data_IF_784546748946
#
_entry.id   IF_784546748946
#
_cell.length_a   1.000
_cell.length_b   1.000
_cell.length_c   1.000
_cell.angle_alpha   90.00
_cell.angle_beta   90.00
_cell.angle_gamma   90.00
#
_symmetry.space_group_name_H-M   'P 1'
#
loop_
_entity.id
_entity.type
_entity.pdbx_description
1 polymer ?
#
# COMPACT_ATOMS: atom_id res chain seq x y z
N UNK A 1 -30.55 -24.65 38.22
CA UNK A 1 -29.58 -24.72 37.77
C UNK A 1 -30.25 -24.23 36.36
N UNK A 2 -30.89 -24.67 35.33
CA UNK A 2 -31.36 -24.19 34.08
C UNK A 2 -31.93 -23.20 33.55
N UNK A 3 -32.81 -22.45 34.99
CA UNK A 3 -33.44 -21.51 34.61
C UNK A 3 -32.30 -19.89 34.85
N UNK A 4 -31.23 -20.07 35.36
CA UNK A 4 -30.62 -19.16 35.65
C UNK A 4 -29.42 -19.00 34.43
N UNK A 5 -29.19 -20.07 33.29
CA UNK A 5 -29.30 -20.30 31.95
C UNK A 5 -29.97 -19.48 31.03
N UNK A 6 -31.32 -19.53 31.37
CA UNK A 6 -32.19 -19.25 30.87
C UNK A 6 -32.22 -17.68 30.59
N UNK A 7 -32.15 -16.80 31.31
CA UNK A 7 -31.76 -15.94 32.31
C UNK A 7 -30.92 -15.35 31.23
N UNK A 8 -29.93 -15.50 31.54
CA UNK A 8 -28.34 -15.43 31.11
C UNK A 8 -28.61 -14.94 29.45
N UNK A 9 -29.36 -16.55 28.71
CA UNK A 9 -29.47 -16.44 27.47
C UNK A 9 -31.00 -15.18 26.86
N UNK A 10 -31.31 -14.79 27.54
CA UNK A 10 -32.60 -13.90 27.66
C UNK A 10 -32.14 -12.09 28.00
N UNK A 11 -31.28 -12.10 29.19
CA UNK A 11 -31.06 -11.04 30.41
C UNK A 11 -29.97 -10.47 29.55
N UNK A 12 -28.87 -10.81 28.90
CA UNK A 12 -27.68 -10.64 28.48
C UNK A 12 -27.61 -10.16 26.97
N UNK A 13 -27.76 -8.79 26.36
CA UNK A 13 -27.68 -8.38 25.11
C UNK A 13 -26.85 -7.77 24.87
N UNK A 14 -26.63 -7.26 23.54
CA UNK A 14 -25.51 -6.31 23.11
C UNK A 14 -25.96 -4.89 23.86
N UNK A 15 -26.90 -4.76 24.42
CA UNK A 15 -26.95 -3.53 25.34
C UNK A 15 -27.12 -3.71 26.36
N UNK A 16 -26.98 -4.63 27.63
CA UNK A 16 -26.93 -5.46 29.16
C UNK A 16 -25.24 -4.84 29.57
N UNK A 17 -25.20 -3.63 29.94
CA UNK A 17 -23.48 -2.99 30.58
C UNK A 17 -23.69 -3.56 31.78
N UNK A 18 -24.47 -3.93 32.64
CA UNK A 18 -24.51 -4.33 34.32
C UNK A 18 -24.79 -5.86 34.71
N UNK A 19 -24.22 -6.71 34.47
CA UNK A 19 -24.78 -8.10 34.87
C UNK A 19 -25.45 -8.32 36.49
N UNK A 20 -26.74 -8.71 36.71
CA UNK A 20 -27.07 -9.19 38.02
C UNK A 20 -26.56 -10.21 39.10
N UNK A 21 -25.72 -9.93 40.04
CA UNK A 21 -24.67 -10.34 41.18
C UNK A 21 -25.53 -12.14 41.19
N UNK A 22 -26.56 -12.21 40.74
CA UNK A 22 -27.26 -13.72 40.87
C UNK A 22 -26.47 -14.28 39.97
N UNK A 23 -26.18 -14.06 38.81
CA UNK A 23 -25.62 -14.79 37.75
C UNK A 23 -24.01 -14.72 37.46
N UNK A 24 -23.33 -14.08 38.85
CA UNK A 24 -21.71 -13.70 39.25
C UNK A 24 -21.69 -14.72 40.27
N UNK A 25 -22.78 -15.18 40.79
CA UNK A 25 -22.58 -16.06 42.19
C UNK A 25 -22.26 -17.37 40.91
N UNK A 26 -22.20 -18.02 40.45
CA UNK A 26 -22.02 -19.07 39.57
C UNK A 26 -20.95 -19.18 38.53
N UNK A 27 -20.20 -20.07 39.20
CA UNK A 27 -18.32 -20.17 38.57
C UNK A 27 -18.60 -20.18 36.87
N UNK A 28 -19.53 -21.12 36.21
CA UNK A 28 -19.63 -21.30 34.98
C UNK A 28 -20.33 -20.00 33.97
N UNK A 29 -21.12 -19.46 34.82
CA UNK A 29 -21.86 -18.26 34.08
C UNK A 29 -20.73 -16.75 33.96
N UNK A 30 -19.84 -16.98 35.04
CA UNK A 30 -18.70 -16.02 35.22
C UNK A 30 -17.84 -15.94 33.98
N UNK A 31 -16.92 -17.54 33.60
CA UNK A 31 -16.74 -17.52 32.78
C UNK A 31 -17.08 -17.40 31.20
N UNK A 32 -18.30 -17.73 31.08
CA UNK A 32 -18.84 -17.06 29.67
C UNK A 32 -19.08 -15.54 29.60
N UNK A 33 -19.23 -15.37 30.68
CA UNK A 33 -19.20 -13.62 30.95
C UNK A 33 -17.95 -12.92 30.44
N UNK A 34 -17.00 -13.68 30.62
CA UNK A 34 -15.77 -13.06 30.72
C UNK A 34 -14.63 -13.29 29.29
N UNK A 35 -15.29 -14.52 28.60
CA UNK A 35 -15.16 -14.81 27.09
C UNK A 35 -15.76 -13.91 26.28
N UNK A 36 -17.49 -13.08 26.93
CA UNK A 36 -18.15 -12.64 26.06
C UNK A 36 -17.36 -10.76 25.89
N UNK A 37 -17.03 -10.56 27.19
CA UNK A 37 -16.22 -9.33 27.48
C UNK A 37 -15.27 -9.39 26.38
N UNK A 38 -14.35 -10.13 26.78
CA UNK A 38 -13.07 -10.31 25.74
C UNK A 38 -13.21 -10.30 23.74
N UNK A 39 -14.58 -10.74 23.59
CA UNK A 39 -15.44 -10.85 22.44
C UNK A 39 -15.86 -9.50 21.98
N UNK A 40 -16.58 -8.66 22.79
CA UNK A 40 -17.77 -7.41 22.85
C UNK A 40 -16.68 -6.52 22.62
N UNK A 41 -16.05 -5.76 21.63
CA UNK A 41 -15.51 -4.43 21.53
C UNK A 41 -16.21 -3.58 21.75
N UNK A 42 -16.29 -2.68 22.31
CA UNK A 42 -17.39 -1.29 23.05
C UNK A 42 -17.27 -0.35 21.70
N UNK A 43 -18.26 0.29 21.53
CA UNK A 43 -18.49 0.67 19.97
C UNK A 43 -17.41 2.24 19.52
N UNK A 44 -16.56 2.37 20.92
CA UNK A 44 -15.13 3.47 20.96
C UNK A 44 -14.40 2.92 20.33
N UNK A 45 -13.97 1.39 20.95
CA UNK A 45 -12.85 0.80 20.77
C UNK A 45 -12.93 0.68 18.95
N UNK A 46 -14.44 -0.39 18.26
CA UNK A 46 -14.47 -0.51 17.14
C UNK A 46 -14.42 0.57 16.50
N UNK A 47 -14.65 1.62 16.72
CA UNK A 47 -14.48 2.72 15.43
C UNK A 47 -12.73 3.46 15.73
N UNK A 48 -11.98 2.84 17.26
CA UNK A 48 -11.27 3.32 16.49
C UNK A 48 -9.85 2.79 16.04
N UNK A 49 -10.38 1.53 16.16
CA UNK A 49 -10.00 0.35 15.27
C UNK A 49 -9.76 0.56 14.03
N UNK A 50 -11.29 1.00 13.21
CA UNK A 50 -11.48 1.38 12.21
C UNK A 50 -10.28 2.50 11.61
N UNK A 51 -10.72 3.32 12.67
CA UNK A 51 -10.01 4.57 12.26
C UNK A 51 -8.15 4.05 12.30
N UNK A 52 -7.89 3.44 13.01
CA UNK A 52 -6.40 2.92 13.18
C UNK A 52 -6.41 2.16 11.85
N UNK A 53 -6.73 1.18 10.92
CA UNK A 53 -6.74 0.47 9.88
C UNK A 53 -7.07 1.75 8.56
N UNK A 54 -7.86 2.46 8.66
CA UNK A 54 -8.08 3.35 7.65
C UNK A 54 -6.38 4.36 7.44
N UNK A 55 -6.34 4.71 8.37
CA UNK A 55 -4.65 5.49 8.24
C UNK A 55 -3.85 4.57 7.93
N UNK A 56 -3.81 3.35 8.36
CA UNK A 56 -2.71 2.44 7.76
C UNK A 56 -2.67 2.01 6.53
N UNK A 57 -4.18 2.01 5.96
CA UNK A 57 -4.43 1.41 4.52
C UNK A 57 -4.01 2.78 3.37
N UNK A 58 -4.80 4.06 3.86
CA UNK A 58 -4.21 4.81 3.38
C UNK A 58 -2.63 5.56 2.89
N UNK A 59 -2.07 5.05 4.35
CA UNK A 59 -0.63 5.23 4.41
C UNK A 59 0.13 4.27 3.58
N UNK A 60 -0.30 2.82 3.36
CA UNK A 60 -0.01 1.74 2.14
C UNK A 60 -0.07 2.09 0.96
N UNK A 61 -1.43 3.07 0.75
CA UNK A 61 -1.75 3.28 -0.73
C UNK A 61 -1.11 4.52 -1.18
N UNK A 62 -0.40 5.58 0.00
CA UNK A 62 0.29 6.73 -0.52
C UNK A 62 1.91 6.16 -1.18
N UNK A 63 2.15 5.26 -0.49
CA UNK A 63 3.60 4.83 -0.69
C UNK A 63 3.82 3.72 -1.60
N UNK A 64 3.25 2.68 -2.08
CA UNK A 64 2.65 1.93 -3.41
C UNK A 64 2.50 2.94 -4.10
N UNK A 65 1.53 4.27 -4.15
CA UNK A 65 1.77 4.86 -5.73
C UNK A 65 2.52 6.07 -5.98
N UNK A 66 3.25 6.16 -4.92
CA UNK A 66 4.89 6.89 -4.96
C UNK A 66 5.78 5.68 -5.77
N UNK A 67 5.87 4.42 -5.27
CA UNK A 67 6.73 3.74 -6.20
C UNK A 67 6.44 3.54 -7.24
N UNK A 68 5.27 3.19 -7.56
CA UNK A 68 4.81 2.97 -8.73
C UNK A 68 4.62 4.15 -9.86
N UNK A 69 4.78 5.17 -9.24
CA UNK A 69 4.84 6.16 -10.62
C UNK A 69 6.67 6.28 -10.59
N UNK A 70 7.24 6.49 -9.14
CA UNK A 70 8.43 6.21 -9.75
C UNK A 70 9.49 5.46 -10.08
N UNK A 71 8.75 4.31 -10.26
CA UNK A 71 9.08 3.11 -11.31
C UNK A 71 9.06 3.25 -12.42
N UNK A 72 8.13 4.03 -12.82
CA UNK A 72 7.49 4.23 -14.17
C UNK A 72 8.31 5.43 -14.63
N UNK A 73 8.46 6.53 -14.43
CA UNK A 73 9.16 7.93 -14.48
C UNK A 73 10.96 7.20 -14.73
N UNK A 74 11.34 6.18 -13.61
CA UNK A 74 12.95 6.15 -13.78
C UNK A 74 12.79 5.14 -15.20
N UNK A 75 12.22 4.19 -15.13
CA UNK A 75 12.48 3.37 -16.86
C UNK A 75 12.10 4.48 -17.50
N UNK A 76 11.00 5.15 -17.84
CA UNK A 76 10.77 5.92 -19.00
C UNK A 76 12.22 6.53 -19.42
N UNK A 77 12.74 7.69 -18.10
CA UNK A 77 14.10 8.47 -18.53
C UNK A 77 15.04 7.43 -18.27
N UNK A 78 15.12 6.21 -18.34
CA UNK A 78 16.61 5.21 -18.24
C UNK A 78 16.30 4.64 -19.70
N UNK A 79 14.61 4.46 -20.36
CA UNK A 79 14.80 3.75 -21.88
C UNK A 79 15.73 5.27 -22.67
N UNK A 80 14.84 6.43 -22.58
CA UNK A 80 15.50 7.47 -23.45
C UNK A 80 17.08 8.14 -23.16
N UNK A 81 17.34 7.94 -21.81
CA UNK A 81 18.54 8.57 -21.91
C UNK A 81 19.65 7.09 -22.31
N UNK A 82 19.02 5.48 -22.45
CA UNK A 82 20.07 4.93 -23.22
C UNK A 82 20.18 4.93 -24.44
N UNK A 83 18.69 4.90 -25.23
CA UNK A 83 18.14 5.14 -26.13
C UNK A 83 19.54 6.41 -27.05
N UNK A 84 18.96 7.52 -26.51
CA UNK A 84 20.35 8.59 -26.73
C UNK A 84 21.88 8.28 -26.44
N UNK A 85 22.36 7.80 -25.19
CA UNK A 85 23.65 7.22 -25.43
C UNK A 85 23.49 6.84 -26.47
N UNK A 86 23.38 4.98 -26.93
CA UNK A 86 23.16 4.51 -28.03
C UNK A 86 23.94 5.23 -29.30
N UNK A 87 22.64 6.27 -29.62
CA UNK A 87 22.91 6.86 -30.51
C UNK A 87 23.83 7.46 -31.22
N UNK A 88 24.26 8.66 -29.89
CA UNK A 88 25.51 8.85 -29.50
C UNK A 88 27.05 8.14 -29.87
N UNK A 89 27.05 6.78 -29.41
CA UNK A 89 27.96 5.61 -29.42
C UNK A 89 27.56 5.46 -31.05
N UNK A 90 26.46 5.38 -31.49
CA UNK A 90 27.08 5.25 -32.77
C UNK A 90 27.21 5.95 -34.01
N UNK A 91 26.86 7.42 -33.53
CA UNK A 91 27.08 8.72 -34.23
C UNK A 91 28.96 8.77 -34.22
N UNK A 92 29.79 8.09 -32.81
CA UNK A 92 30.44 8.48 -32.40
C UNK A 92 31.57 7.67 -33.67
N UNK A 93 30.89 6.22 -33.84
CA UNK A 93 31.45 5.21 -34.71
C UNK A 93 31.47 5.73 -35.70
N UNK A 94 30.68 5.83 -36.43
CA UNK A 94 30.30 6.23 -37.80
C UNK A 94 31.60 7.61 -38.02
N UNK A 95 32.09 8.54 -37.23
CA UNK A 95 32.66 9.63 -37.32
C UNK A 95 34.20 9.20 -37.23
N UNK A 96 34.34 8.02 -36.37
CA UNK A 96 35.54 7.55 -37.09
C UNK A 96 35.79 6.79 -37.82
N UNK A 97 35.24 6.39 -38.81
CA UNK A 97 34.68 5.81 -40.07
C UNK A 97 34.98 6.51 -41.10
N UNK A 98 34.79 8.23 -40.98
CA UNK A 98 34.35 8.91 -41.98
C UNK A 98 33.91 9.75 -42.36
N UNK A 99 32.57 8.92 -41.65
CA UNK A 99 31.29 9.53 -42.55
C UNK A 99 30.61 10.76 -42.41
N UNK A 100 30.43 11.56 -43.56
CA UNK A 100 30.05 13.13 -43.42
C UNK A 100 29.02 13.93 -42.27
N UNK A 101 29.20 14.73 -41.07
CA UNK A 101 28.44 14.72 -40.35
C UNK A 101 26.62 15.34 -40.53
N UNK A 102 26.71 15.10 -41.84
CA UNK A 102 25.07 15.35 -42.50
C UNK A 102 24.32 13.87 -42.66
N UNK A 103 25.47 13.17 -43.10
CA UNK A 103 24.85 11.87 -43.01
C UNK A 103 24.56 10.78 -41.59
N UNK A 104 25.75 11.16 -40.94
CA UNK A 104 25.72 11.00 -39.18
C UNK A 104 24.18 10.98 -39.27
N UNK A 105 23.64 12.30 -38.82
CA UNK A 105 22.61 13.13 -38.42
C UNK A 105 21.37 12.52 -39.25
N UNK A 106 21.24 12.25 -40.47
CA UNK A 106 20.23 11.49 -41.08
C UNK A 106 19.76 10.29 -40.52
N UNK A 107 21.58 9.46 -39.98
CA UNK A 107 20.96 8.29 -39.71
C UNK A 107 20.68 8.09 -38.16
N UNK A 108 21.44 8.74 -37.58
CA UNK A 108 20.93 8.81 -36.50
C UNK A 108 20.09 9.52 -35.63
N UNK A 109 19.31 10.45 -36.18
CA UNK A 109 18.35 11.80 -35.84
C UNK A 109 19.22 12.30 -34.89
N UNK A 110 20.13 12.62 -34.72
CA UNK A 110 20.89 13.62 -33.81
C UNK A 110 21.38 14.83 -34.89
N UNK A 111 20.98 16.04 -34.21
CA UNK A 111 21.52 17.44 -34.96
C UNK A 111 23.01 17.62 -35.30
N UNK A 112 23.56 17.90 -36.84
CA UNK A 112 24.44 18.32 -37.17
C UNK A 112 25.75 18.92 -35.90
N UNK A 113 24.92 19.78 -35.09
CA UNK A 113 25.95 20.49 -33.90
C UNK A 113 26.49 19.21 -32.46
N UNK A 114 25.15 18.32 -32.56
CA UNK A 114 25.84 17.34 -31.44
C UNK A 114 26.38 16.00 -31.94
N UNK A 115 26.37 15.85 -33.22
CA UNK A 115 27.99 15.27 -34.15
C UNK A 115 29.58 15.96 -34.12
N UNK A 116 29.14 17.36 -34.31
CA UNK A 116 30.14 18.33 -34.35
C UNK A 116 31.05 18.49 -33.10
N UNK A 117 30.38 18.08 -31.77
CA UNK A 117 30.66 18.65 -30.75
C UNK A 117 31.35 16.94 -29.90
N UNK A 118 30.67 15.55 -30.19
CA UNK A 118 31.23 14.37 -29.99
C UNK A 118 32.71 13.88 -30.43
#
# INVERSE_FOLDING_TARGET
MQVLWLRYLTEIDENTREIPKELLDNPEIGKAVEKLEESAFTEKELLAYDKFWDTISTSRLLLIGAMRRGMKEGMEKGLEKGRKDEKIKIARSMKAEGFPPETIARITGLTVSEITGI
#
